data_IF_434752958300
#
_entry.id   IF_434752958300
#
_cell.length_a   1.000
_cell.length_b   1.000
_cell.length_c   1.000
_cell.angle_alpha   90.00
_cell.angle_beta   90.00
_cell.angle_gamma   90.00
#
_symmetry.space_group_name_H-M   'P 1'
#
loop_
_entity.id
_entity.type
_entity.pdbx_description
1 polymer ?
#
# COMPACT_ATOMS: atom_id res chain seq x y z
N UNK A 1 -86.96 -25.42 -25.63
CA UNK A 1 -87.19 -27.20 -24.65
C UNK A 1 -86.67 -26.95 -23.37
N UNK A 2 -87.47 -26.83 -22.41
CA UNK A 2 -87.70 -27.08 -21.10
C UNK A 2 -87.04 -26.87 -19.85
N UNK A 3 -86.50 -25.68 -19.10
CA UNK A 3 -86.79 -25.92 -17.87
C UNK A 3 -86.45 -26.89 -16.61
N UNK A 4 -85.49 -26.23 -15.48
CA UNK A 4 -86.22 -26.07 -14.54
C UNK A 4 -84.89 -26.18 -13.37
N UNK A 5 -85.43 -24.69 -12.44
CA UNK A 5 -85.24 -24.23 -11.83
C UNK A 5 -85.07 -25.11 -10.39
N UNK A 6 -83.82 -25.01 -9.60
CA UNK A 6 -84.20 -25.26 -8.01
C UNK A 6 -83.62 -24.37 -6.72
N UNK A 7 -83.76 -23.32 -6.62
CA UNK A 7 -83.71 -22.38 -5.42
C UNK A 7 -83.91 -23.65 -4.26
N UNK A 8 -82.56 -23.28 -3.52
CA UNK A 8 -83.03 -23.85 -1.73
C UNK A 8 -82.27 -22.97 -1.02
N UNK A 9 -83.23 -21.74 -0.38
CA UNK A 9 -82.80 -20.92 0.85
C UNK A 9 -82.10 -22.23 2.13
N UNK A 10 -80.98 -21.79 2.87
CA UNK A 10 -81.20 -21.85 4.18
C UNK A 10 -79.76 -20.73 4.82
N UNK A 11 -80.21 -19.67 5.44
CA UNK A 11 -80.42 -18.82 6.98
C UNK A 11 -79.05 -19.22 7.16
N UNK A 12 -78.25 -18.13 7.80
CA UNK A 12 -77.13 -17.76 8.43
C UNK A 12 -77.32 -18.27 10.22
N UNK A 13 -76.29 -18.91 10.23
CA UNK A 13 -75.97 -18.79 11.68
C UNK A 13 -74.57 -17.79 12.04
N UNK A 14 -74.64 -17.20 12.77
CA UNK A 14 -73.76 -16.15 13.50
C UNK A 14 -73.41 -17.15 14.79
N UNK A 15 -71.87 -17.26 14.97
CA UNK A 15 -71.46 -17.65 16.03
C UNK A 15 -69.50 -17.19 15.81
N UNK A 16 -69.57 -16.28 16.37
CA UNK A 16 -68.94 -15.37 17.46
C UNK A 16 -67.66 -16.80 17.70
N UNK A 17 -66.52 -16.35 17.72
CA UNK A 17 -65.41 -17.45 18.18
C UNK A 17 -64.36 -16.34 17.90
N UNK A 18 -63.86 -14.87 18.49
CA UNK A 18 -62.92 -14.31 19.11
C UNK A 18 -61.82 -14.90 19.72
N UNK A 19 -61.04 -15.83 19.26
CA UNK A 19 -59.60 -16.85 18.94
C UNK A 19 -58.94 -15.46 18.81
N UNK A 20 -58.21 -14.67 20.40
CA UNK A 20 -56.98 -14.17 20.10
C UNK A 20 -56.02 -14.92 20.33
N UNK A 21 -55.59 -14.45 19.46
CA UNK A 21 -53.78 -15.07 19.00
C UNK A 21 -53.05 -13.97 19.40
N UNK A 22 -53.12 -14.10 20.64
CA UNK A 22 -51.79 -13.47 21.90
C UNK A 22 -50.23 -14.08 20.96
N UNK A 23 -50.00 -13.67 20.22
CA UNK A 23 -48.49 -13.79 19.53
C UNK A 23 -47.50 -13.41 20.87
N UNK A 24 -47.22 -14.47 21.29
CA UNK A 24 -46.40 -14.92 22.44
C UNK A 24 -45.12 -14.23 21.06
N UNK A 25 -44.82 -12.61 21.67
CA UNK A 25 -43.66 -12.48 20.94
C UNK A 25 -42.20 -12.97 21.91
N UNK A 26 -42.12 -14.58 21.95
CA UNK A 26 -41.46 -14.70 22.22
C UNK A 26 -39.81 -14.05 22.18
N UNK A 27 -39.73 -13.10 23.09
CA UNK A 27 -37.89 -12.80 22.92
C UNK A 27 -37.12 -13.91 22.88
N UNK A 28 -36.67 -14.51 21.58
CA UNK A 28 -35.53 -15.31 21.34
C UNK A 28 -34.56 -14.51 22.56
N UNK A 29 -33.64 -15.51 23.51
CA UNK A 29 -32.46 -14.46 24.23
C UNK A 29 -32.09 -14.67 22.94
N UNK A 30 -31.43 -12.79 22.66
CA UNK A 30 -30.36 -13.08 22.09
C UNK A 30 -28.78 -13.61 22.20
N UNK A 31 -28.91 -14.57 22.06
CA UNK A 31 -27.24 -15.39 22.16
C UNK A 31 -26.71 -13.94 22.01
N UNK A 32 -25.83 -13.52 23.43
CA UNK A 32 -24.74 -12.94 23.73
C UNK A 32 -23.55 -13.32 22.84
N UNK A 33 -23.15 -12.99 22.13
CA UNK A 33 -21.97 -13.49 21.49
C UNK A 33 -21.19 -13.50 21.98
N UNK A 34 -20.20 -14.99 22.65
CA UNK A 34 -19.36 -14.59 22.86
C UNK A 34 -18.56 -13.98 23.18
N UNK A 35 -17.61 -13.29 23.97
CA UNK A 35 -16.32 -12.48 23.90
C UNK A 35 -15.03 -13.17 23.12
N UNK A 36 -14.89 -12.53 22.14
CA UNK A 36 -13.83 -12.86 21.10
C UNK A 36 -12.34 -12.69 21.96
N UNK A 37 -11.74 -13.96 21.48
CA UNK A 37 -10.20 -14.24 22.32
C UNK A 37 -9.56 -13.23 21.38
N UNK A 38 -8.00 -13.18 21.72
CA UNK A 38 -7.42 -12.34 21.07
C UNK A 38 -6.69 -12.32 19.87
N UNK A 39 -6.65 -13.78 19.38
CA UNK A 39 -6.44 -14.42 17.92
C UNK A 39 -7.12 -13.55 16.81
N UNK A 40 -8.97 -13.90 17.52
CA UNK A 40 -9.74 -13.55 16.39
C UNK A 40 -10.02 -12.40 16.51
N UNK A 41 -9.79 -11.22 17.21
CA UNK A 41 -10.18 -9.68 17.37
C UNK A 41 -8.59 -9.70 16.93
N UNK A 42 -7.51 -9.59 16.48
CA UNK A 42 -5.66 -9.96 16.29
C UNK A 42 -6.60 -9.74 14.68
N UNK A 43 -7.09 -10.71 14.73
CA UNK A 43 -6.84 -10.83 12.80
C UNK A 43 -8.18 -10.05 12.08
N UNK A 44 -9.15 -9.73 13.11
CA UNK A 44 -10.55 -8.84 12.36
C UNK A 44 -9.97 -7.60 12.45
N UNK A 45 -8.98 -7.21 13.49
CA UNK A 45 -8.96 -5.64 13.72
C UNK A 45 -7.87 -5.34 12.57
N UNK A 46 -6.72 -6.28 12.65
CA UNK A 46 -5.93 -5.82 11.17
C UNK A 46 -6.07 -5.37 10.01
N UNK A 47 -7.00 -6.63 9.61
CA UNK A 47 -7.64 -6.92 8.40
C UNK A 47 -8.13 -5.87 8.18
N UNK A 48 -9.45 -4.99 9.31
CA UNK A 48 -10.13 -4.15 8.60
C UNK A 48 -9.20 -2.69 8.45
N UNK A 49 -8.46 -2.44 9.53
CA UNK A 49 -7.43 -2.10 9.50
C UNK A 49 -6.70 -1.15 8.13
N UNK A 50 -6.26 -2.34 7.49
CA UNK A 50 -5.85 -2.39 6.40
C UNK A 50 -6.40 -1.45 5.24
N UNK A 51 -7.90 -1.86 5.19
CA UNK A 51 -8.87 -1.71 4.67
C UNK A 51 -9.09 0.02 4.66
N UNK A 52 -9.28 0.41 6.17
CA UNK A 52 -9.37 1.69 6.54
C UNK A 52 -8.49 2.86 6.27
N UNK A 53 -6.94 2.20 6.50
CA UNK A 53 -5.51 2.84 5.35
C UNK A 53 -5.67 3.12 4.16
N UNK A 54 -6.28 2.64 3.38
CA UNK A 54 -6.42 3.18 1.73
C UNK A 54 -7.60 3.95 1.78
N UNK A 55 -9.04 3.66 2.20
CA UNK A 55 -9.70 4.80 2.18
C UNK A 55 -8.95 6.13 3.46
N UNK A 56 -8.66 5.86 4.21
CA UNK A 56 -8.04 7.03 4.43
C UNK A 56 -6.71 7.55 3.93
N UNK A 57 -5.91 6.97 3.32
CA UNK A 57 -5.62 7.67 1.60
C UNK A 57 -6.19 8.43 0.77
N UNK A 58 -7.38 7.45 0.38
CA UNK A 58 -8.07 7.82 -0.72
C UNK A 58 -8.91 9.83 -0.12
N UNK A 59 -9.44 9.57 1.03
CA UNK A 59 -9.95 11.06 1.97
C UNK A 59 -9.20 12.31 1.45
N UNK A 60 -7.52 11.39 1.88
CA UNK A 60 -6.61 12.60 1.58
C UNK A 60 -6.17 13.06 0.38
N UNK A 61 -6.14 12.20 -0.57
CA UNK A 61 -5.61 12.51 -1.93
C UNK A 61 -7.28 13.19 -2.74
N UNK A 62 -8.46 12.89 -2.38
CA UNK A 62 -9.75 13.33 -2.51
C UNK A 62 -9.78 14.96 -2.16
N UNK A 63 -9.22 15.55 -1.03
CA UNK A 63 -8.92 16.37 -0.02
C UNK A 63 -8.31 17.68 -1.07
N UNK A 64 -7.98 17.33 -1.78
CA UNK A 64 -7.00 18.67 -2.91
C UNK A 64 -7.78 18.94 -3.72
N UNK A 65 -7.72 20.12 -4.16
CA UNK A 65 -8.61 21.25 -4.59
C UNK A 65 -8.82 20.98 -6.07
N UNK A 66 -8.16 20.29 -6.84
CA UNK A 66 -8.11 19.73 -7.61
C UNK A 66 -8.10 18.29 -8.72
N UNK A 67 -8.75 17.55 -7.23
CA UNK A 67 -8.67 15.98 -7.49
C UNK A 67 -9.51 15.97 -8.36
N UNK A 68 -9.64 15.03 -9.26
CA UNK A 68 -10.56 14.62 -9.96
C UNK A 68 -10.64 12.66 -10.39
N UNK A 69 -11.47 12.05 -10.07
CA UNK A 69 -11.10 10.51 -10.53
C UNK A 69 -10.80 10.37 -12.27
N UNK A 70 -9.98 9.28 -12.34
CA UNK A 70 -9.41 9.53 -14.11
C UNK A 70 -8.69 10.70 -14.54
N UNK A 71 -8.17 11.64 -13.73
CA UNK A 71 -7.26 12.70 -13.71
C UNK A 71 -6.02 12.43 -13.57
N UNK A 72 -4.89 12.58 -14.25
CA UNK A 72 -3.31 12.23 -13.49
C UNK A 72 -2.96 13.62 -12.78
N UNK A 73 -2.82 13.69 -11.54
CA UNK A 73 -1.83 14.96 -10.83
C UNK A 73 0.03 14.19 -11.28
N UNK A 74 0.79 15.13 -11.75
CA UNK A 74 2.10 14.99 -11.69
C UNK A 74 2.55 15.65 -10.71
N UNK A 75 3.33 14.91 -9.94
CA UNK A 75 3.82 15.72 -8.78
C UNK A 75 4.74 16.11 -9.13
N UNK A 76 5.68 17.17 -8.46
CA UNK A 76 6.89 18.00 -8.77
C UNK A 76 8.00 17.44 -8.18
N UNK A 77 9.19 17.39 -8.80
CA UNK A 77 10.43 16.92 -8.30
C UNK A 77 11.11 16.89 -7.14
N UNK A 78 11.33 16.38 -6.24
CA UNK A 78 12.22 16.79 -5.16
C UNK A 78 11.25 17.48 -4.20
N UNK A 79 10.05 16.78 -4.11
CA UNK A 79 9.74 17.54 -2.86
C UNK A 79 10.05 16.32 -1.36
N UNK A 80 10.83 17.17 -0.38
CA UNK A 80 11.29 16.17 0.37
C UNK A 80 10.14 16.42 1.73
N UNK A 81 9.23 16.80 1.85
CA UNK A 81 8.09 16.54 2.88
C UNK A 81 7.44 15.57 2.98
N UNK A 82 7.74 14.20 1.66
CA UNK A 82 7.39 12.95 1.87
C UNK A 82 7.92 12.05 2.76
N UNK A 83 7.11 10.72 3.59
CA UNK A 83 8.11 9.84 4.47
C UNK A 83 8.01 9.19 3.23
N UNK A 84 9.85 8.96 3.49
CA UNK A 84 10.96 8.31 2.34
C UNK A 84 11.16 8.41 1.53
N UNK A 85 10.90 9.39 0.55
CA UNK A 85 10.56 9.65 -0.50
C UNK A 85 11.76 9.46 -1.26
N UNK A 86 11.24 8.95 -2.29
CA UNK A 86 12.21 8.76 -4.01
C UNK A 86 12.64 9.58 -4.63
N UNK A 87 13.94 10.19 -4.48
CA UNK A 87 14.17 11.62 -4.91
C UNK A 87 14.65 10.75 -6.99
N UNK A 88 14.17 9.62 -7.17
CA UNK A 88 15.49 9.34 -8.76
C UNK A 88 14.62 9.49 -9.23
N UNK A 89 13.09 9.72 -9.07
CA UNK A 89 11.87 9.64 -10.36
C UNK A 89 11.31 10.72 -10.37
N UNK A 90 10.52 10.97 -11.43
CA UNK A 90 9.56 11.72 -11.07
C UNK A 90 8.03 10.85 -11.62
N UNK A 91 7.03 11.16 -10.73
CA UNK A 91 5.74 10.61 -9.73
C UNK A 91 4.54 10.78 -10.25
N UNK A 92 4.24 10.24 -11.64
CA UNK A 92 2.50 11.00 -11.66
C UNK A 92 1.34 9.52 -10.97
N UNK A 93 0.53 10.18 -10.76
CA UNK A 93 -0.40 9.66 -9.81
C UNK A 93 -1.88 9.97 -10.23
N UNK A 94 -3.04 8.81 -10.10
CA UNK A 94 -4.48 8.70 -9.98
C UNK A 94 -4.83 7.82 -9.00
N UNK A 95 -6.43 8.49 -9.61
CA UNK A 95 -7.74 7.50 -8.17
C UNK A 95 -8.15 7.14 -10.13
N UNK A 96 -8.40 5.47 -10.72
CA UNK A 96 -8.99 5.36 -11.15
C UNK A 96 -10.27 4.99 -10.94
N UNK A 97 -11.44 5.12 -11.95
CA UNK A 97 -12.90 4.88 -11.43
C UNK A 97 -13.50 4.16 -12.80
N UNK A 98 -14.07 2.98 -12.58
CA UNK A 98 -15.10 2.47 -13.81
C UNK A 98 -16.03 1.98 -13.40
N UNK A 99 -16.85 1.87 -14.63
CA UNK A 99 -18.11 1.12 -13.79
C UNK A 99 -18.49 0.19 -15.01
N UNK A 100 -19.53 -0.61 -14.92
CA UNK A 100 -19.84 -1.23 -15.55
C UNK A 100 -19.58 -1.37 -17.43
N UNK A 101 -20.47 0.05 -17.87
CA UNK A 101 -20.14 0.26 -18.82
C UNK A 101 -19.15 1.53 -19.61
N UNK A 102 -18.79 2.07 -18.23
CA UNK A 102 -17.79 3.11 -19.15
C UNK A 102 -16.15 2.59 -18.24
N UNK A 103 -15.11 2.19 -19.17
CA UNK A 103 -14.38 2.10 -19.00
C UNK A 103 -13.04 3.63 -18.79
N UNK A 104 -12.01 3.25 -18.34
CA UNK A 104 -10.93 4.59 -18.47
C UNK A 104 -9.64 4.29 -19.04
N UNK A 105 -9.25 5.06 -20.09
CA UNK A 105 -7.82 4.86 -20.74
C UNK A 105 -6.59 5.22 -19.95
N UNK A 106 -5.77 4.77 -20.20
CA UNK A 106 -4.60 5.56 -19.96
C UNK A 106 -3.50 5.57 -21.62
N UNK A 107 -3.27 6.08 -21.75
CA UNK A 107 -2.02 6.52 -22.65
C UNK A 107 -0.91 6.35 -22.55
N UNK A 108 0.22 5.70 -22.30
CA UNK A 108 1.36 5.28 -21.98
C UNK A 108 2.49 5.78 -23.29
N UNK A 109 3.17 6.82 -23.14
CA UNK A 109 4.38 7.54 -24.15
C UNK A 109 5.11 6.18 -24.27
N UNK A 110 6.01 6.36 -25.40
CA UNK A 110 7.39 5.49 -25.83
C UNK A 110 8.45 6.52 -25.13
N UNK A 111 8.85 5.28 -24.00
CA UNK A 111 10.03 5.49 -23.03
C UNK A 111 10.98 4.69 -23.42
N UNK A 112 12.06 4.93 -23.76
CA UNK A 112 13.27 4.25 -24.33
C UNK A 112 13.99 4.21 -23.32
N UNK A 113 15.53 3.02 -22.88
CA UNK A 113 16.54 3.74 -22.30
C UNK A 113 16.39 4.24 -20.94
N UNK A 114 15.39 4.15 -20.36
CA UNK A 114 15.24 4.90 -19.16
C UNK A 114 14.03 4.21 -18.14
N UNK A 115 14.16 3.72 -17.33
CA UNK A 115 13.30 2.73 -16.51
C UNK A 115 11.85 4.14 -16.44
N UNK A 116 10.95 3.00 -16.57
CA UNK A 116 9.59 3.19 -16.12
C UNK A 116 8.45 2.49 -15.51
N UNK A 117 7.70 2.21 -15.12
CA UNK A 117 6.24 1.89 -14.46
C UNK A 117 5.07 1.93 -14.49
N UNK A 118 4.45 2.01 -14.42
CA UNK A 118 2.69 2.65 -14.06
C UNK A 118 2.36 1.19 -12.96
N UNK A 119 2.33 1.21 -11.94
CA UNK A 119 2.22 0.62 -11.29
C UNK A 119 0.18 0.62 -10.59
N UNK A 120 -0.35 -0.13 -10.90
CA UNK A 120 -1.71 -0.19 -11.03
C UNK A 120 -2.13 -1.33 -9.72
N UNK A 121 -2.88 -0.51 -8.08
CA UNK A 121 -3.09 -1.06 -7.53
C UNK A 121 -4.47 -1.30 -7.17
N UNK A 122 -5.27 -2.58 -6.29
CA UNK A 122 -6.54 -2.23 -6.06
C UNK A 122 -6.61 -1.69 -4.59
N UNK A 123 -7.85 -1.64 -4.11
CA UNK A 123 -8.14 -0.68 -3.16
C UNK A 123 -7.70 -1.23 -1.72
N UNK A 124 -7.20 -2.32 -1.58
CA UNK A 124 -6.52 -3.08 -0.80
C UNK A 124 -4.81 -3.21 -0.30
N UNK A 125 -4.59 -2.35 -1.70
CA UNK A 125 -3.13 -2.06 -1.87
C UNK A 125 -2.44 -3.25 -2.40
N UNK A 126 -3.13 -4.27 -3.33
CA UNK A 126 -2.44 -5.23 -4.11
C UNK A 126 -2.46 -4.77 -5.15
N UNK A 127 -1.12 -5.31 -5.95
CA UNK A 127 -0.45 -4.62 -7.35
C UNK A 127 -1.80 -5.63 -8.18
N UNK A 128 -2.03 -5.20 -9.00
CA UNK A 128 -2.85 -5.48 -10.26
C UNK A 128 -2.05 -5.84 -11.48
N UNK A 129 -1.34 -5.11 -11.86
CA UNK A 129 -0.50 -5.21 -12.84
C UNK A 129 0.85 -3.49 -12.80
N UNK A 130 1.93 -3.62 -13.15
CA UNK A 130 2.69 -3.16 -13.60
C UNK A 130 3.00 -2.49 -15.71
N UNK A 131 2.81 -1.50 -15.81
CA UNK A 131 2.69 -1.62 -16.75
C UNK A 131 4.10 -0.89 -17.39
N UNK A 132 4.70 -1.85 -17.98
CA UNK A 132 6.16 -1.38 -18.46
C UNK A 132 6.54 -2.50 -19.68
N UNK A 133 8.20 -1.98 -20.11
CA UNK A 133 8.97 -3.07 -20.86
C UNK A 133 8.96 -4.47 -20.58
N UNK A 134 9.19 -4.50 -19.30
CA UNK A 134 9.01 -6.15 -18.40
C UNK A 134 8.11 -6.63 -18.94
N UNK A 135 6.90 -6.00 -18.43
CA UNK A 135 5.59 -6.85 -18.14
C UNK A 135 4.97 -6.59 -19.25
N UNK A 136 4.98 -5.99 -19.90
CA UNK A 136 4.36 -5.80 -21.64
C UNK A 136 5.61 -5.62 -22.56
N UNK A 137 6.32 -6.70 -23.02
CA UNK A 137 7.46 -6.59 -23.92
C UNK A 137 6.95 -6.49 -25.36
N UNK A 138 5.64 -6.60 -25.61
CA UNK A 138 5.28 -6.62 -26.94
C UNK A 138 4.62 -5.29 -27.07
N UNK A 139 4.15 -4.16 -26.14
CA UNK A 139 3.28 -3.35 -26.44
C UNK A 139 3.42 -2.71 -24.86
N UNK A 140 5.24 -2.10 -24.81
CA UNK A 140 5.46 -1.36 -23.66
C UNK A 140 4.58 -0.20 -23.52
N UNK A 141 4.06 0.22 -24.30
CA UNK A 141 3.55 1.91 -24.63
C UNK A 141 2.17 1.96 -25.44
N UNK A 142 1.44 2.67 -25.23
CA UNK A 142 -0.11 2.65 -26.05
C UNK A 142 -0.91 2.83 -25.08
N UNK A 143 -2.31 1.99 -25.66
CA UNK A 143 -3.29 2.49 -24.81
C UNK A 143 -3.15 1.04 -24.06
N UNK A 144 -4.08 1.51 -22.53
CA UNK A 144 -4.44 0.52 -21.99
C UNK A 144 -5.81 0.83 -21.70
N UNK A 145 -6.85 -0.16 -21.48
CA UNK A 145 -8.31 0.62 -21.13
C UNK A 145 -8.41 -0.94 -19.57
N UNK A 146 -8.78 0.61 -18.88
CA UNK A 146 -9.09 -0.45 -17.41
C UNK A 146 -11.03 -0.35 -17.48
N UNK A 147 -11.24 -1.80 -16.74
CA UNK A 147 -12.64 -2.19 -16.87
C UNK A 147 -12.83 -2.56 -15.54
N UNK A 148 -14.33 -2.62 -15.06
CA UNK A 148 -14.47 -2.82 -13.67
C UNK A 148 -14.38 -4.53 -14.25
N UNK A 149 -14.73 -5.38 -13.13
CA UNK A 149 -14.51 -6.75 -12.61
C UNK A 149 -16.25 -7.33 -13.63
N UNK A 150 -16.20 -8.17 -14.87
CA UNK A 150 -17.11 -9.15 -15.42
C UNK A 150 -18.08 -8.08 -16.45
N UNK A 151 -17.06 -6.59 -16.73
CA UNK A 151 -17.72 -5.72 -17.83
C UNK A 151 -17.26 -6.07 -19.20
N UNK A 152 -18.25 -6.15 -20.16
CA UNK A 152 -17.86 -6.22 -21.55
C UNK A 152 -18.07 -4.54 -21.99
N UNK A 153 -17.96 -3.71 -21.82
CA UNK A 153 -17.83 -2.63 -22.45
C UNK A 153 -16.62 -2.69 -23.33
N UNK A 154 -17.31 -1.92 -24.70
CA UNK A 154 -16.26 -1.75 -25.80
C UNK A 154 -14.90 -1.29 -25.75
N UNK A 155 -13.77 -1.11 -25.86
CA UNK A 155 -12.75 -0.68 -25.50
C UNK A 155 -12.09 -0.07 -27.10
N UNK A 156 -11.31 0.75 -27.63
CA UNK A 156 -10.37 1.37 -28.53
C UNK A 156 -10.43 -0.05 -29.18
N UNK A 157 -9.95 0.05 -30.53
CA UNK A 157 -8.75 -1.21 -31.15
C UNK A 157 -7.85 -1.40 -30.48
N UNK A 158 -7.13 -2.25 -30.50
CA UNK A 158 -5.51 -2.28 -30.15
C UNK A 158 -5.19 -1.76 -28.69
N UNK A 159 -6.45 -1.50 -27.90
CA UNK A 159 -6.14 -1.10 -26.61
C UNK A 159 -5.73 -2.52 -26.03
N UNK A 160 -5.12 -2.22 -24.95
CA UNK A 160 -4.82 -3.47 -24.42
C UNK A 160 -5.70 -3.84 -22.68
N UNK A 161 -6.69 -4.66 -22.79
CA UNK A 161 -7.38 -4.93 -21.82
C UNK A 161 -7.21 -5.27 -20.59
N UNK A 162 -6.90 -4.20 -19.46
CA UNK A 162 -6.73 -4.70 -17.43
C UNK A 162 -8.37 -5.20 -17.09
N UNK A 163 -8.34 -6.21 -16.79
CA UNK A 163 -9.61 -5.27 -15.90
C UNK A 163 -9.17 -5.28 -14.38
N UNK A 164 -9.62 -4.28 -13.44
CA UNK A 164 -9.34 -3.94 -12.05
C UNK A 164 -10.01 -5.13 -11.50
N UNK A 165 -9.31 -5.36 -9.68
CA UNK A 165 -9.91 -5.97 -9.21
C UNK A 165 -11.38 -5.67 -8.04
N UNK A 166 -11.39 -4.30 -8.54
CA UNK A 166 -12.97 -3.48 -8.42
C UNK A 166 -13.87 -2.56 -8.82
N UNK A 167 -13.80 -1.42 -8.60
CA UNK A 167 -14.68 -0.51 -9.58
C UNK A 167 -13.44 0.51 -9.47
N UNK A 168 -12.99 0.96 -8.51
CA UNK A 168 -11.94 1.91 -8.21
C UNK A 168 -10.38 0.92 -8.27
N UNK A 169 -9.18 1.91 -8.25
CA UNK A 169 -7.15 1.68 -8.19
C UNK A 169 -6.71 2.52 -8.07
N UNK A 170 -5.63 2.52 -7.56
CA UNK A 170 -4.83 3.58 -7.44
C UNK A 170 -3.50 3.24 -8.73
N UNK A 171 -3.47 4.41 -9.36
CA UNK A 171 -2.91 4.52 -10.31
C UNK A 171 -1.30 5.41 -9.83
N UNK A 172 0.21 4.73 -9.80
CA UNK A 172 1.25 5.21 -9.44
C UNK A 172 2.08 4.90 -10.37
N UNK A 173 2.53 6.16 -11.64
CA UNK A 173 3.57 5.97 -12.43
C UNK A 173 5.33 6.22 -11.48
N UNK A 174 6.01 6.12 -12.41
CA UNK A 174 7.33 6.49 -12.02
C UNK A 174 7.98 6.45 -13.46
N UNK A 175 8.88 7.66 -13.72
CA UNK A 175 9.99 7.59 -14.68
C UNK A 175 11.07 8.18 -13.84
N UNK A 176 12.12 7.31 -14.23
CA UNK A 176 13.18 7.75 -13.76
C UNK A 176 14.09 8.97 -14.50
N UNK A 177 14.62 9.86 -13.29
CA UNK A 177 15.60 10.92 -13.16
C UNK A 177 16.70 10.53 -14.42
N UNK A 178 17.24 9.73 -14.39
CA UNK A 178 18.87 9.20 -15.09
C UNK A 178 19.63 10.08 -15.27
N UNK A 179 19.94 11.06 -14.32
CA UNK A 179 20.84 12.99 -14.61
C UNK A 179 19.99 13.33 -15.25
N UNK A 180 18.93 13.34 -16.22
CA UNK A 180 18.31 14.57 -16.83
C UNK A 180 16.53 14.23 -16.64
N UNK A 181 16.74 15.45 -15.00
CA UNK A 181 15.70 15.47 -14.30
C UNK A 181 14.16 16.57 -15.82
N UNK A 182 14.55 17.13 -16.35
CA UNK A 182 13.63 18.15 -17.14
C UNK A 182 13.11 16.93 -18.33
N UNK A 183 14.17 16.21 -18.89
CA UNK A 183 13.80 14.58 -19.97
C UNK A 183 12.87 14.27 -19.23
N UNK A 184 12.87 13.60 -17.94
CA UNK A 184 11.91 12.74 -17.01
C UNK A 184 10.47 13.58 -16.75
N UNK A 185 10.80 14.38 -16.37
CA UNK A 185 9.38 15.60 -16.45
C UNK A 185 8.76 15.79 -17.55
N UNK A 186 9.22 15.99 -18.56
CA UNK A 186 8.49 16.45 -20.04
C UNK A 186 8.30 14.28 -20.68
N UNK A 187 8.42 13.35 -20.16
CA UNK A 187 7.88 12.13 -20.43
C UNK A 187 6.80 11.98 -19.43
N UNK A 188 6.96 12.38 -18.05
CA UNK A 188 6.00 12.39 -17.01
C UNK A 188 4.86 12.68 -17.86
N UNK A 189 4.43 14.32 -18.31
CA UNK A 189 3.71 14.93 -18.88
C UNK A 189 3.23 14.61 -19.99
N UNK A 190 3.72 13.25 -20.87
CA UNK A 190 2.82 12.83 -21.77
C UNK A 190 1.76 11.52 -21.17
N UNK A 191 2.17 11.15 -20.16
CA UNK A 191 1.07 10.15 -19.92
C UNK A 191 -0.22 10.99 -19.65
N UNK A 192 -1.21 10.20 -20.18
CA UNK A 192 -2.35 10.78 -20.04
C UNK A 192 -3.86 9.71 -20.05
N UNK A 193 -4.97 10.02 -18.33
CA UNK A 193 -5.82 8.80 -18.62
C UNK A 193 -7.06 10.01 -18.58
N UNK A 194 -8.34 9.43 -19.37
CA UNK A 194 -9.24 9.76 -19.55
C UNK A 194 -10.55 8.61 -19.18
N UNK A 195 -11.68 9.06 -19.18
CA UNK A 195 -12.85 8.30 -18.97
C UNK A 195 -13.42 8.28 -20.44
N UNK A 196 -13.69 7.07 -20.68
CA UNK A 196 -14.52 6.51 -22.10
C UNK A 196 -15.87 7.27 -21.79
N UNK A 197 -16.40 7.90 -21.00
CA UNK A 197 -17.74 8.36 -20.66
C UNK A 197 -17.51 9.38 -19.17
N UNK A 198 -19.44 9.19 -18.54
CA UNK A 198 -18.97 9.76 -16.95
C UNK A 198 -19.75 8.19 -16.65
N UNK A 199 -18.19 7.74 -15.72
CA UNK A 199 -18.70 6.62 -15.22
C UNK A 199 -19.81 7.24 -13.30
N UNK A 200 -20.18 5.96 -12.98
CA UNK A 200 -20.86 6.14 -11.98
C UNK A 200 -20.05 5.91 -10.54
N UNK A 201 -19.65 7.06 -9.58
CA UNK A 201 -17.93 6.92 -8.81
C UNK A 201 -19.42 6.67 -7.73
N UNK A 202 -19.13 5.95 -6.71
CA UNK A 202 -19.21 6.00 -5.45
C UNK A 202 -18.20 6.53 -4.42
N UNK A 203 -18.34 7.48 -3.58
CA UNK A 203 -17.25 8.33 -2.58
C UNK A 203 -16.72 7.54 -2.00
N UNK A 204 -15.61 7.01 -1.45
CA UNK A 204 -14.96 6.67 -0.24
C UNK A 204 -16.08 6.72 0.79
N UNK A 205 -15.92 5.36 1.29
CA UNK A 205 -17.12 5.46 2.60
C UNK A 205 -16.55 6.36 3.91
N UNK A 206 -17.20 7.11 5.05
CA UNK A 206 -16.96 7.56 6.11
C UNK A 206 -15.99 6.26 7.05
N UNK A 207 -15.25 6.55 7.05
CA UNK A 207 -14.34 6.63 8.48
C UNK A 207 -14.00 6.98 9.68
N UNK A 208 -13.42 6.08 10.89
CA UNK A 208 -12.78 7.30 11.90
C UNK A 208 -11.83 7.54 11.76
N UNK A 209 -10.97 8.43 12.68
CA UNK A 209 -9.88 9.13 12.08
C UNK A 209 -8.52 7.56 12.22
N UNK A 210 -7.86 7.58 12.04
CA UNK A 210 -6.94 6.55 11.33
C UNK A 210 -5.57 8.23 11.93
N UNK A 211 -4.74 7.32 12.57
CA UNK A 211 -3.45 8.06 13.39
C UNK A 211 -2.54 7.26 13.26
N UNK A 212 -1.27 6.73 12.55
CA UNK A 212 -0.15 6.14 12.67
C UNK A 212 0.13 6.20 13.93
N UNK A 213 0.24 7.43 14.60
CA UNK A 213 0.89 7.50 16.15
C UNK A 213 -0.34 6.86 17.14
N UNK A 214 -1.33 6.87 16.71
CA UNK A 214 -2.35 6.31 17.79
C UNK A 214 -3.37 5.39 16.54
N UNK A 215 -3.15 4.44 16.68
CA UNK A 215 -4.25 3.79 15.67
C UNK A 215 -5.62 3.39 16.17
N UNK A 216 -6.56 3.44 15.48
CA UNK A 216 -8.25 3.65 15.88
C UNK A 216 -8.31 2.34 16.69
N UNK A 217 -9.10 2.64 17.51
CA UNK A 217 -10.04 1.53 18.80
C UNK A 217 -10.93 0.97 18.25
N UNK A 218 -12.00 0.60 19.46
CA UNK A 218 -13.05 -0.12 18.85
C UNK A 218 -14.02 0.73 17.57
N UNK A 219 -13.97 1.94 17.38
CA UNK A 219 -14.87 2.46 16.62
C UNK A 219 -15.03 2.37 15.33
N UNK A 220 -13.48 1.51 14.87
CA UNK A 220 -13.50 1.04 13.69
C UNK A 220 -14.23 0.23 13.24
N UNK A 221 -14.84 -0.86 14.04
CA UNK A 221 -16.13 -1.96 13.65
C UNK A 221 -17.32 -1.27 13.55
N UNK A 222 -17.73 -0.19 14.40
CA UNK A 222 -18.97 0.61 13.61
C UNK A 222 -19.14 1.24 12.31
N UNK A 223 -17.83 1.30 11.72
CA UNK A 223 -17.22 1.10 10.22
C UNK A 223 -17.71 0.18 9.35
N UNK A 224 -17.44 -0.96 9.92
CA UNK A 224 -17.12 -2.92 9.88
C UNK A 224 -17.70 -2.64 8.12
N UNK A 225 -19.34 -2.30 7.81
CA UNK A 225 -19.78 -3.05 6.82
C UNK A 225 -19.74 -1.72 6.09
N UNK A 226 -19.80 -0.65 6.07
CA UNK A 226 -19.52 0.30 4.92
C UNK A 226 -18.00 0.08 4.33
N UNK A 227 -17.09 -0.27 5.25
CA UNK A 227 -15.51 -0.57 4.59
C UNK A 227 -15.81 -1.92 4.25
N UNK A 228 -16.15 -2.96 4.15
CA UNK A 228 -16.01 -4.30 3.81
C UNK A 228 -16.65 -4.34 2.15
N UNK A 229 -17.81 -3.64 2.34
CA UNK A 229 -18.62 -3.44 1.04
C UNK A 229 -18.16 -2.45 0.03
N UNK A 230 -17.15 -1.62 0.56
CA UNK A 230 -16.41 -0.06 -0.65
C UNK A 230 -16.10 -1.15 -1.66
N UNK A 231 -14.91 -2.37 -1.62
CA UNK A 231 -14.02 -2.96 -2.34
C UNK A 231 -13.97 -4.56 -2.18
N UNK A 232 -14.20 -5.18 -3.34
CA UNK A 232 -14.03 -6.59 -3.55
C UNK A 232 -12.35 -6.64 -2.79
N UNK A 233 -12.07 -7.78 -1.88
CA UNK A 233 -10.26 -8.36 -1.80
C UNK A 233 -10.52 -9.51 -2.20
N UNK A 234 -9.51 -9.62 -3.31
CA UNK A 234 -9.34 -11.31 -3.84
C UNK A 234 -8.51 -12.46 -2.82
N UNK A 235 -7.80 -11.33 -1.36
CA UNK A 235 -7.35 -12.80 -0.37
C UNK A 235 -7.79 -13.80 -0.19
N UNK A 236 -7.66 -14.76 -0.71
CA UNK A 236 -8.08 -16.06 -0.08
C UNK A 236 -8.92 -16.53 0.92
N UNK A 237 -8.55 -15.53 2.01
CA UNK A 237 -9.01 -16.13 3.52
C UNK A 237 -10.21 -14.58 3.73
N UNK A 238 -10.11 -13.88 2.81
CA UNK A 238 -11.40 -12.91 2.76
C UNK A 238 -12.59 -12.54 3.09
N UNK A 239 -13.32 -14.28 2.88
CA UNK A 239 -14.45 -14.00 3.43
C UNK A 239 -14.65 -14.48 4.68
N UNK A 240 -13.58 -15.36 5.20
CA UNK A 240 -13.34 -15.99 6.79
C UNK A 240 -13.61 -14.92 8.00
N UNK A 241 -12.46 -13.85 7.31
CA UNK A 241 -11.66 -13.13 8.00
C UNK A 241 -12.66 -11.74 7.91
N UNK A 242 -13.60 -11.44 7.05
CA UNK A 242 -14.59 -10.48 6.83
C UNK A 242 -16.03 -11.12 7.86
N UNK A 243 -16.04 -12.12 8.42
CA UNK A 243 -17.30 -13.04 8.99
C UNK A 243 -16.71 -12.92 10.43
N UNK A 244 -15.94 -12.56 10.84
CA UNK A 244 -15.09 -13.02 11.66
C UNK A 244 -14.69 -10.92 12.35
N UNK A 245 -15.07 -10.16 11.01
CA UNK A 245 -15.39 -8.43 11.24
C UNK A 245 -16.65 -8.54 12.25
N UNK A 246 -17.21 -8.90 10.79
CA UNK A 246 -19.21 -8.85 11.28
C UNK A 246 -19.21 -8.99 13.08
N UNK A 247 -18.89 -10.39 13.26
CA UNK A 247 -19.17 -11.02 14.49
C UNK A 247 -18.62 -9.93 15.65
N UNK A 248 -17.59 -9.50 15.46
CA UNK A 248 -16.95 -8.81 16.52
C UNK A 248 -17.67 -7.25 16.12
N UNK A 249 -18.24 -6.89 15.27
CA UNK A 249 -18.82 -5.49 14.85
C UNK A 249 -20.29 -5.86 16.07
N UNK A 250 -20.67 -7.30 16.22
CA UNK A 250 -22.11 -6.89 16.62
C UNK A 250 -21.92 -7.22 17.90
N UNK A 251 -20.75 -7.82 18.59
CA UNK A 251 -20.08 -7.69 19.62
C UNK A 251 -20.36 -6.42 20.41
N UNK A 252 -19.53 -5.78 19.79
CA UNK A 252 -18.99 -4.32 20.20
C UNK A 252 -20.38 -3.26 20.08
N UNK A 253 -21.32 -3.50 19.12
CA UNK A 253 -22.34 -3.11 19.42
C UNK A 253 -23.70 -3.77 20.49
N UNK A 254 -23.78 -4.58 20.98
CA UNK A 254 -24.07 -5.27 21.76
C UNK A 254 -24.64 -4.35 23.33
N UNK A 255 -23.32 -3.70 23.82
CA UNK A 255 -23.61 -2.53 24.73
C UNK A 255 -22.28 -2.12 25.20
N UNK A 256 -22.21 -1.47 26.20
CA UNK A 256 -20.84 -0.31 26.71
C UNK A 256 -20.01 -1.48 27.13
N UNK A 257 -20.73 -2.43 27.99
CA UNK A 257 -19.12 -3.17 28.88
C UNK A 257 -18.71 -4.19 27.42
N UNK A 258 -18.95 -4.94 26.29
CA UNK A 258 -18.94 -5.33 25.46
C UNK A 258 -17.42 -4.00 24.45
N UNK A 259 -18.01 -3.40 24.25
CA UNK A 259 -17.07 -2.02 23.92
C UNK A 259 -16.11 -2.22 24.60
N UNK A 260 -16.29 -1.61 25.69
CA UNK A 260 -14.91 -1.84 26.91
C UNK A 260 -14.24 -2.73 26.90
N UNK A 261 -14.43 -4.23 26.97
CA UNK A 261 -13.51 -5.38 26.70
C UNK A 261 -12.94 -5.37 25.50
N UNK A 262 -13.61 -4.91 24.33
CA UNK A 262 -12.74 -4.92 22.93
C UNK A 262 -11.62 -3.81 23.09
N UNK A 263 -12.23 -2.31 23.86
CA UNK A 263 -11.22 -1.49 24.16
C UNK A 263 -9.84 -1.93 24.80
N UNK A 264 -10.49 -2.30 25.76
CA UNK A 264 -9.45 -2.69 26.73
C UNK A 264 -8.16 -3.88 25.59
N UNK A 265 -8.79 -5.05 25.51
CA UNK A 265 -7.64 -5.89 24.28
C UNK A 265 -7.02 -5.09 23.34
N UNK A 266 -7.87 -4.56 22.34
CA UNK A 266 -6.92 -3.54 21.46
C UNK A 266 -5.62 -2.59 21.67
N UNK A 267 -5.83 -2.10 22.51
CA UNK A 267 -5.14 -1.17 23.45
C UNK A 267 -3.97 -2.07 24.52
N UNK A 268 -4.07 -2.65 25.38
CA UNK A 268 -3.22 -3.36 25.93
C UNK A 268 -2.56 -4.87 25.41
N UNK A 269 -3.21 -5.34 23.98
CA UNK A 269 -2.39 -6.13 23.22
C UNK A 269 -2.57 -6.51 21.46
N UNK A 270 -3.31 -5.84 20.89
CA UNK A 270 -3.71 -6.25 19.80
C UNK A 270 -3.18 -4.97 19.18
N UNK A 271 -3.07 -3.85 19.53
CA UNK A 271 -2.30 -2.48 18.57
C UNK A 271 -0.86 -3.03 19.38
N UNK A 272 -0.10 -3.18 20.53
CA UNK A 272 1.08 -3.38 20.60
C UNK A 272 1.47 -4.37 19.98
N UNK A 273 0.67 -5.21 20.06
CA UNK A 273 1.72 -6.44 19.23
C UNK A 273 1.48 -6.57 17.83
N UNK A 274 0.45 -5.75 16.97
CA UNK A 274 0.92 -5.78 15.52
C UNK A 274 1.27 -4.59 15.19
N UNK A 275 1.81 -3.63 15.53
CA UNK A 275 2.99 -2.60 16.07
C UNK A 275 4.13 -2.94 15.84
N UNK A 276 4.32 -4.21 16.95
CA UNK A 276 5.79 -4.81 16.94
C UNK A 276 5.85 -5.89 15.92
N UNK A 277 4.66 -6.40 15.35
CA UNK A 277 5.05 -7.08 14.25
C UNK A 277 5.78 -6.57 13.13
N UNK A 278 4.73 -5.13 12.87
CA UNK A 278 4.78 -4.48 11.41
C UNK A 278 6.20 -3.88 11.49
N UNK A 279 6.61 -3.73 12.31
CA UNK A 279 8.17 -2.85 12.60
C UNK A 279 9.11 -3.70 12.92
N UNK A 280 9.20 -5.50 13.06
CA UNK A 280 10.53 -5.79 13.51
C UNK A 280 10.21 -7.23 12.41
N UNK A 281 9.26 -7.79 12.40
CA UNK A 281 8.35 -9.39 11.96
C UNK A 281 7.51 -9.27 10.63
N UNK A 282 7.35 -8.17 10.01
CA UNK A 282 6.84 -8.28 9.14
C UNK A 282 7.38 -8.53 7.34
N UNK A 283 8.67 -9.14 7.50
CA UNK A 283 9.30 -8.60 6.44
C UNK A 283 10.95 -9.62 7.42
N UNK A 284 11.41 -10.39 6.22
CA UNK A 284 13.04 -11.02 6.60
C UNK A 284 13.99 -9.61 7.36
N UNK A 285 15.19 -9.84 8.20
CA UNK A 285 15.57 -9.08 8.67
C UNK A 285 17.25 -9.98 8.51
N UNK A 286 17.84 -9.64 7.42
CA UNK A 286 18.91 -10.29 6.77
C UNK A 286 20.13 -9.50 6.52
N UNK A 287 21.26 -9.37 7.01
CA UNK A 287 22.58 -8.81 7.22
C UNK A 287 22.65 -7.31 7.82
N UNK A 288 21.75 -7.28 8.46
CA UNK A 288 21.12 -5.69 9.39
C UNK A 288 20.13 -4.84 8.45
N UNK A 289 19.65 -6.08 7.75
CA UNK A 289 18.57 -4.73 6.72
C UNK A 289 17.13 -6.21 6.89
N UNK A 290 16.47 -4.97 6.94
CA UNK A 290 14.63 -5.25 6.78
C UNK A 290 14.53 -5.21 5.57
N UNK A 291 14.39 -6.72 4.78
CA UNK A 291 14.10 -6.56 3.64
C UNK A 291 12.33 -6.86 3.17
N UNK A 292 12.14 -5.75 2.22
CA UNK A 292 11.10 -6.07 1.98
C UNK A 292 11.06 -7.29 0.62
N UNK A 293 10.95 -8.35 0.47
CA UNK A 293 10.22 -9.60 -0.56
C UNK A 293 9.49 -9.41 -0.93
N UNK A 294 7.98 -9.59 -0.23
CA UNK A 294 6.91 -9.58 -0.66
C UNK A 294 5.52 -8.99 -0.67
N UNK A 295 6.06 -7.61 -1.01
CA UNK A 295 5.60 -6.51 -1.01
C UNK A 295 4.72 -6.08 -2.63
N UNK A 296 3.20 -5.62 -1.93
CA UNK A 296 2.50 -5.69 -3.27
C UNK A 296 1.93 -6.59 -4.02
N UNK A 297 1.98 -8.10 -3.34
CA UNK A 297 1.33 -9.25 -3.69
C UNK A 297 1.33 -9.97 -2.52
N UNK A 298 0.28 -9.95 -1.45
CA UNK A 298 0.41 -10.27 -0.14
C UNK A 298 0.14 -11.89 -0.08
N UNK A 299 -0.92 -12.44 -0.87
CA UNK A 299 -1.74 -13.43 -1.01
C UNK A 299 -2.27 -13.58 0.05
N UNK A 300 -2.18 -14.60 1.01
CA UNK A 300 -3.09 -14.51 1.80
C UNK A 300 -2.46 -13.92 3.49
N UNK A 301 -1.57 -12.92 3.23
CA UNK A 301 -0.74 -12.90 4.35
C UNK A 301 -1.09 -11.33 4.79
N UNK A 302 -2.45 -10.54 4.78
CA UNK A 302 -3.18 -9.51 5.05
C UNK A 302 -2.18 -9.09 6.25
N UNK A 303 -1.67 -9.40 6.94
CA UNK A 303 -1.15 -8.54 8.31
C UNK A 303 -0.03 -8.30 7.51
N UNK A 304 1.10 -8.69 6.55
CA UNK A 304 1.96 -8.40 6.06
C UNK A 304 1.14 -7.01 5.30
N UNK A 305 -0.06 -7.45 4.56
CA UNK A 305 -0.28 -5.92 3.72
C UNK A 305 -0.42 -5.12 4.45
N UNK A 306 -1.00 -5.41 5.69
CA UNK A 306 -1.72 -4.22 6.80
C UNK A 306 -0.78 -3.03 7.02
N UNK A 307 0.63 -4.14 7.28
CA UNK A 307 1.51 -3.15 7.80
C UNK A 307 2.65 -2.49 7.02
N UNK A 308 2.28 -3.09 5.17
CA UNK A 308 3.26 -2.15 4.34
C UNK A 308 2.52 -0.95 4.28
N UNK A 309 1.08 -1.37 3.71
CA UNK A 309 -0.02 0.44 3.88
C UNK A 309 0.16 1.37 5.38
N UNK A 310 0.61 0.66 6.58
CA UNK A 310 0.23 1.41 7.43
C UNK A 310 2.02 2.36 7.39
N UNK A 311 3.31 1.41 7.20
CA UNK A 311 4.65 1.84 7.17
C UNK A 311 5.00 2.77 5.64
N UNK A 312 4.01 2.93 4.76
CA UNK A 312 4.65 3.14 3.32
C UNK A 312 3.19 3.32 1.96
N UNK A 313 2.65 2.43 2.68
CA UNK A 313 0.98 2.42 1.34
C UNK A 313 1.50 2.24 0.24
N UNK A 314 1.34 1.41 -0.83
CA UNK A 314 1.62 1.29 -2.62
C UNK A 314 2.71 1.02 -2.82
N UNK A 315 3.05 -0.54 -1.76
CA UNK A 315 4.34 -0.52 -2.38
C UNK A 315 4.16 -1.63 -3.45
N UNK A 316 5.16 -1.31 -4.02
CA UNK A 316 5.51 -2.13 -5.11
C UNK A 316 5.92 -3.90 -5.13
N UNK A 317 6.05 -4.66 -6.07
CA UNK A 317 6.18 -5.79 -6.10
C UNK A 317 7.60 -6.10 -6.60
N UNK A 318 8.24 -7.24 -5.67
CA UNK A 318 9.71 -7.96 -5.99
C UNK A 318 10.61 -7.71 -7.10
N UNK A 319 9.65 -7.88 -8.56
CA UNK A 319 10.11 -8.11 -9.73
C UNK A 319 10.16 -6.85 -10.46
N UNK A 320 9.59 -5.70 -9.87
CA UNK A 320 10.14 -4.38 -9.84
C UNK A 320 11.08 -3.17 -9.03
N UNK A 321 11.16 -3.62 -7.96
CA UNK A 321 12.09 -2.93 -7.07
C UNK A 321 11.92 -4.19 -5.15
N UNK A 322 12.71 -4.13 -5.07
CA UNK A 322 13.14 -4.89 -3.73
C UNK A 322 13.54 -3.41 -2.41
N UNK A 323 13.65 -3.28 -1.26
CA UNK A 323 13.58 -2.47 -0.15
C UNK A 323 14.24 -2.82 0.61
N UNK A 324 15.36 -2.53 0.94
CA UNK A 324 16.32 -2.79 2.28
C UNK A 324 16.12 -1.46 3.17
N UNK A 325 15.18 -1.70 4.43
CA UNK A 325 15.51 -0.84 5.30
C UNK A 325 16.71 -1.36 6.49
N UNK A 326 17.16 -0.17 6.91
CA UNK A 326 18.67 -0.36 7.78
C UNK A 326 17.87 1.24 9.01
N UNK A 327 18.20 0.50 10.42
CA UNK A 327 17.85 0.63 11.10
C UNK A 327 18.79 0.84 12.55
N UNK A 328 19.81 -0.16 11.91
CA UNK A 328 20.92 -1.02 12.87
C UNK A 328 21.77 -0.92 12.26
N UNK A 329 23.38 -0.54 13.05
CA UNK A 329 24.41 -1.34 12.95
C UNK A 329 24.75 -2.57 12.55
N UNK A 330 25.73 -2.57 12.25
CA UNK A 330 26.33 -4.06 12.38
C UNK A 330 26.70 -4.81 13.41
N UNK A 331 26.70 -3.80 14.46
CA UNK A 331 26.73 -5.00 15.85
C UNK A 331 24.84 -4.47 16.65
N UNK A 332 24.21 -4.93 16.36
CA UNK A 332 22.93 -4.27 15.98
C UNK A 332 21.89 -3.14 16.68
N UNK A 333 22.91 -1.99 16.87
CA UNK A 333 22.25 -0.96 17.52
C UNK A 333 21.95 0.23 16.88
N UNK A 334 20.89 0.46 17.02
CA UNK A 334 20.69 1.65 16.32
C UNK A 334 21.77 3.09 15.48
N UNK A 335 20.73 3.11 14.64
CA UNK A 335 21.75 4.05 13.64
C UNK A 335 21.68 5.78 14.48
N UNK A 336 22.98 6.41 14.86
CA UNK A 336 23.03 7.63 15.49
C UNK A 336 23.40 8.43 14.47
N UNK A 337 22.60 9.70 14.26
CA UNK A 337 23.80 10.40 13.56
C UNK A 337 24.94 11.59 14.34
N UNK A 338 25.18 10.88 14.99
CA UNK A 338 26.52 11.42 15.95
C UNK A 338 27.20 10.49 15.91
N UNK A 339 27.01 9.11 15.30
CA UNK A 339 28.09 8.29 14.86
C UNK A 339 28.41 8.34 13.26
N UNK A 340 29.85 7.98 13.06
CA UNK A 340 30.34 7.54 11.59
C UNK A 340 30.29 6.33 11.32
N UNK A 341 29.86 6.05 9.94
CA UNK A 341 29.74 4.62 9.47
C UNK A 341 30.27 4.39 8.18
N UNK A 342 30.19 3.44 7.52
CA UNK A 342 31.28 2.89 6.45
C UNK A 342 29.94 1.95 5.78
N UNK A 343 29.51 2.40 4.42
CA UNK A 343 28.69 0.95 3.68
C UNK A 343 30.04 0.28 2.50
N UNK A 344 30.66 -0.54 2.83
CA UNK A 344 31.64 -0.97 1.86
C UNK A 344 31.19 -2.70 0.82
N UNK A 345 31.05 -2.08 -0.29
CA UNK A 345 30.87 -2.64 -1.73
C UNK A 345 31.80 -3.64 -2.25
N UNK A 346 32.62 -4.30 -1.83
CA UNK A 346 33.37 -5.63 -2.74
C UNK A 346 33.32 -5.33 -4.05
N UNK A 347 34.48 -5.54 -4.81
CA UNK A 347 34.25 -5.18 -5.80
C UNK A 347 33.25 -6.15 -7.27
N UNK A 348 33.44 -7.37 -6.67
CA UNK A 348 32.54 -8.43 -7.59
C UNK A 348 31.14 -8.21 -6.96
N UNK A 349 30.83 -7.35 -5.99
CA UNK A 349 29.61 -7.33 -5.28
C UNK A 349 28.66 -5.81 -5.42
N UNK A 350 29.32 -4.98 -6.37
CA UNK A 350 28.69 -3.89 -6.45
C UNK A 350 27.27 -3.74 -6.41
N UNK A 351 26.50 -2.56 -6.53
CA UNK A 351 25.25 -2.86 -6.74
C UNK A 351 24.84 -2.70 -7.84
N UNK A 352 25.67 -1.86 -9.02
CA UNK A 352 25.07 -1.59 -9.83
C UNK A 352 25.22 -3.45 -10.75
N UNK A 353 25.94 -3.84 -10.09
CA UNK A 353 25.53 -5.40 -10.89
C UNK A 353 24.72 -6.40 -10.65
N UNK A 354 23.76 -5.79 -9.50
CA UNK A 354 22.92 -6.62 -8.97
C UNK A 354 21.59 -6.58 -9.53
N UNK A 355 21.32 -5.38 -10.37
CA UNK A 355 19.99 -4.63 -10.80
C UNK A 355 20.09 -4.68 -12.40
N UNK A 356 18.95 -4.40 -12.72
CA UNK A 356 18.62 -4.29 -14.40
C UNK A 356 18.14 -2.54 -14.86
N UNK A 357 17.63 -1.57 -13.84
CA UNK A 357 17.92 -0.83 -14.02
C UNK A 357 18.76 0.06 -13.37
N UNK A 358 18.46 0.60 -12.30
CA UNK A 358 19.23 1.56 -10.77
C UNK A 358 18.86 0.75 -9.55
N UNK A 359 20.02 1.76 -8.51
CA UNK A 359 20.29 1.16 -7.22
C UNK A 359 19.72 2.99 -6.85
N UNK A 360 19.21 3.16 -5.48
CA UNK A 360 19.45 3.93 -4.61
C UNK A 360 19.95 4.22 -3.13
N UNK A 361 20.25 4.51 -2.69
CA UNK A 361 20.27 4.60 -1.04
C UNK A 361 19.82 6.66 -0.22
N UNK A 362 19.01 6.35 0.35
CA UNK A 362 18.79 7.40 0.95
C UNK A 362 18.66 6.97 2.29
N UNK A 363 18.82 9.06 2.91
CA UNK A 363 19.02 8.22 4.54
C UNK A 363 18.10 9.78 4.80
N UNK A 364 17.33 9.12 5.48
CA UNK A 364 15.68 10.24 6.65
C UNK A 364 16.03 10.11 8.01
N UNK A 365 15.68 10.81 8.35
CA UNK A 365 15.40 11.24 9.97
C UNK A 365 14.28 9.84 10.79
N UNK A 366 14.77 9.86 11.97
CA UNK A 366 13.71 9.01 12.81
C UNK A 366 13.20 10.01 13.90
N UNK A 367 11.90 9.75 14.00
CA UNK A 367 10.41 9.20 13.53
C UNK A 367 10.06 9.36 12.40
N UNK A 368 10.31 10.95 11.99
CA UNK A 368 9.27 11.15 10.85
C UNK A 368 9.83 10.75 9.60
N UNK A 369 10.66 9.74 9.11
CA UNK A 369 10.74 9.52 7.82
C UNK A 369 11.21 10.24 6.79
N UNK A 370 11.63 11.45 7.40
CA UNK A 370 12.03 12.64 6.18
C UNK A 370 13.64 12.52 6.20
N UNK A 371 13.46 13.78 4.41
CA UNK A 371 15.28 14.32 4.39
C UNK A 371 15.66 14.60 5.24
N UNK A 372 16.70 14.74 5.93
CA UNK A 372 17.40 15.49 7.10
C UNK A 372 18.47 16.65 5.85
N UNK A 373 17.97 17.92 6.35
CA UNK A 373 18.66 18.81 5.96
C UNK A 373 20.11 19.24 6.06
N UNK A 374 20.78 19.12 5.06
CA UNK A 374 21.96 19.37 4.83
C UNK A 374 23.07 20.58 3.93
N UNK A 375 24.02 21.13 4.28
CA UNK A 375 24.56 22.16 3.83
C UNK A 375 25.23 21.70 1.79
N UNK A 376 24.81 20.13 1.70
CA UNK A 376 25.52 20.06 0.42
C UNK A 376 23.74 19.71 -0.12
N UNK A 377 22.38 19.57 0.35
CA UNK A 377 21.88 18.87 -0.88
C UNK A 377 21.77 17.76 -0.68
N UNK A 378 22.79 16.87 -0.28
CA UNK A 378 23.04 15.48 -0.45
C UNK A 378 21.93 14.36 0.40
N UNK A 379 20.73 13.88 -0.48
CA UNK A 379 20.46 13.03 0.41
C UNK A 379 20.36 11.49 -0.17
N UNK A 380 20.70 11.60 -0.97
CA UNK A 380 20.61 9.95 -1.45
C UNK A 380 22.03 10.05 -2.28
N UNK A 381 22.65 8.69 -2.89
CA UNK A 381 23.30 8.46 -3.30
C UNK A 381 22.49 7.39 -4.51
N UNK A 382 23.15 7.09 -6.09
CA UNK A 382 21.98 6.12 -6.83
C UNK A 382 23.04 6.33 -7.66
N UNK A 383 23.10 4.97 -8.27
CA UNK A 383 23.70 4.70 -9.97
C UNK A 383 24.17 5.84 -10.70
N UNK A 384 23.62 6.71 -10.48
CA UNK A 384 24.07 8.15 -11.51
C UNK A 384 24.93 9.34 -10.52
N UNK A 385 25.30 8.92 -9.12
CA UNK A 385 25.87 9.50 -8.57
C UNK A 385 27.38 9.57 -9.07
N UNK A 386 28.23 10.68 -8.75
CA UNK A 386 29.84 10.41 -8.96
C UNK A 386 30.71 10.03 -8.04
N UNK A 387 30.48 8.48 -7.42
CA UNK A 387 30.88 7.74 -6.65
C UNK A 387 32.30 7.01 -7.33
N UNK A 388 33.48 7.84 -6.49
CA UNK A 388 34.89 7.35 -6.56
C UNK A 388 34.88 6.16 -5.66
N UNK A 389 35.38 5.05 -6.63
CA UNK A 389 35.53 3.38 -6.34
C UNK A 389 37.50 3.50 -5.67
N UNK A 390 37.33 2.51 -4.98
CA UNK A 390 38.90 2.28 -3.93
C UNK A 390 39.79 1.59 -5.44
N UNK A 391 40.72 1.22 -4.60
CA UNK A 391 41.57 1.12 -6.25
C UNK A 391 41.74 -0.25 -6.50
N UNK A 392 41.26 -1.08 -5.38
CA UNK A 392 40.64 -2.43 -5.82
C UNK A 392 39.76 -2.77 -6.33
N UNK A 393 38.90 -1.65 -7.21
CA UNK A 393 37.42 -1.60 -7.40
C UNK A 393 36.16 -1.53 -6.44
N UNK A 394 36.46 -2.10 -5.19
CA UNK A 394 35.43 -1.86 -4.01
C UNK A 394 35.00 -0.36 -4.13
N UNK A 395 33.88 0.10 -3.52
CA UNK A 395 33.17 1.20 -3.16
C UNK A 395 32.91 1.29 -1.91
N UNK A 396 33.05 2.32 -0.77
CA UNK A 396 32.83 3.14 0.32
C UNK A 396 31.61 3.85 0.10
N UNK A 397 30.76 3.89 1.18
CA UNK A 397 29.86 5.16 1.30
C UNK A 397 29.99 5.44 2.99
N UNK A 398 30.61 6.81 3.07
CA UNK A 398 30.62 6.73 4.37
C UNK A 398 29.08 7.77 4.21
N UNK A 399 28.89 7.57 5.80
CA UNK A 399 27.46 8.10 6.71
C UNK A 399 28.11 8.80 8.08
N UNK A 400 27.66 9.69 8.18
CA UNK A 400 28.17 10.65 9.50
C UNK A 400 28.05 12.02 9.51
N UNK A 401 27.91 13.11 10.46
CA UNK A 401 28.02 14.16 10.82
C UNK A 401 29.05 14.94 9.92
N UNK A 402 29.81 14.34 9.68
CA UNK A 402 31.13 14.54 8.84
C UNK A 402 31.87 13.68 8.20
N UNK A 403 32.99 14.34 7.19
CA UNK A 403 33.06 13.10 6.34
C UNK A 403 34.24 12.14 7.12
N UNK A 404 34.51 11.07 6.46
CA UNK A 404 35.03 10.13 7.14
C UNK A 404 36.60 9.80 6.46
N UNK A 405 37.37 10.19 7.42
CA UNK A 405 38.90 9.64 6.89
C UNK A 405 39.17 8.08 5.90
N UNK A 406 39.47 8.24 4.52
CA UNK A 406 40.37 7.46 3.72
C UNK A 406 38.68 6.74 3.03
N UNK A 407 37.77 7.74 2.78
CA UNK A 407 36.80 7.85 2.21
C UNK A 407 36.52 8.90 1.47
N UNK A 408 36.53 9.60 -0.32
CA UNK A 408 36.32 10.40 -1.05
C UNK A 408 35.11 11.28 -0.26
N UNK A 409 34.77 12.20 -0.56
CA UNK A 409 33.93 13.42 0.54
C UNK A 409 32.83 13.24 -0.69
N UNK A 410 33.31 12.94 -2.07
CA UNK A 410 31.92 12.80 -2.88
C UNK A 410 31.16 11.69 -2.33
N UNK A 411 31.75 10.61 -1.40
CA UNK A 411 30.93 9.15 -1.27
C UNK A 411 30.31 9.36 0.03
N UNK A 412 30.51 10.53 0.65
CA UNK A 412 30.03 10.83 1.87
C UNK A 412 28.26 11.22 2.03
N UNK A 413 27.62 10.65 2.84
CA UNK A 413 26.19 10.56 2.95
C UNK A 413 25.81 11.39 4.37
N UNK A 414 25.57 13.06 4.30
CA UNK A 414 25.66 13.57 5.52
C UNK A 414 24.55 12.94 6.75
N UNK A 415 24.82 13.25 7.40
CA UNK A 415 23.91 12.92 9.12
C UNK A 415 23.43 13.86 9.55
N UNK A 416 22.33 14.12 10.83
CA UNK A 416 22.79 15.09 11.69
C UNK A 416 22.93 14.28 12.90
N UNK A 417 23.96 14.91 13.54
CA UNK A 417 24.51 14.94 15.14
C UNK A 417 22.97 14.56 16.21
N UNK A 418 23.01 13.77 17.06
CA UNK A 418 22.00 13.98 17.98
C UNK A 418 20.72 13.29 16.86
N UNK A 419 20.68 13.10 16.39
CA UNK A 419 19.17 12.30 15.62
C UNK A 419 19.67 11.00 15.63
N UNK A 420 18.81 10.17 15.37
CA UNK A 420 18.62 8.88 15.06
C UNK A 420 18.07 8.70 13.47
N UNK A 421 18.67 8.18 12.73
CA UNK A 421 18.24 7.39 10.96
C UNK A 421 18.03 6.72 10.67
N UNK A 422 17.47 6.52 9.66
CA UNK A 422 17.26 5.10 8.89
C UNK A 422 17.81 5.32 7.42
N UNK A 423 18.88 4.31 6.73
CA UNK A 423 18.78 4.20 5.55
C UNK A 423 17.56 3.28 4.73
N UNK A 424 17.18 3.91 3.04
CA UNK A 424 16.66 2.71 2.35
C UNK A 424 17.17 2.34 1.08
N UNK A 425 17.86 1.59 0.97
CA UNK A 425 18.21 0.87 -0.40
C UNK A 425 17.56 0.57 -1.13
N UNK A 426 17.47 0.95 -2.28
CA UNK A 426 16.44 0.42 -3.54
C UNK A 426 16.87 -0.59 -4.47
N UNK A 427 16.43 -1.59 -4.52
CA UNK A 427 17.27 -2.11 -5.76
C UNK A 427 16.27 -2.21 -7.13
N UNK A 428 15.96 -1.37 -8.13
CA UNK A 428 15.22 -1.53 -9.31
C UNK A 428 15.30 -2.66 -10.13
N UNK A 429 14.61 -3.55 -10.65
CA UNK A 429 14.56 -4.35 -11.51
C UNK A 429 15.82 -5.33 -11.00
N UNK A 430 16.01 -5.71 -9.60
CA UNK A 430 16.42 -6.79 -8.95
C UNK A 430 16.83 -8.35 -10.26
N UNK A 431 18.13 -8.38 -10.11
CA UNK A 431 18.78 -9.52 -10.62
C UNK A 431 18.69 -10.86 -9.81
N UNK A 432 18.18 -11.93 -9.83
CA UNK A 432 18.16 -13.01 -9.39
C UNK A 432 19.50 -13.64 -7.83
N UNK A 433 20.58 -12.94 -8.20
CA UNK A 433 20.84 -12.89 -6.76
C UNK A 433 20.77 -12.19 -5.09
N UNK A 434 19.34 -11.25 -5.97
CA UNK A 434 18.74 -10.46 -4.93
C UNK A 434 17.40 -10.93 -4.44
N UNK A 435 16.52 -11.39 -5.57
CA UNK A 435 15.61 -12.41 -5.56
C UNK A 435 15.79 -13.28 -4.74
N UNK A 436 16.98 -14.35 -5.02
CA UNK A 436 17.17 -15.66 -4.43
C UNK A 436 17.92 -15.30 -2.55
N UNK A 437 17.68 -13.89 -2.14
CA UNK A 437 18.56 -13.69 -0.84
C UNK A 437 20.04 -13.56 -0.68
N UNK A 438 21.08 -13.63 -2.19
CA UNK A 438 22.20 -14.08 -2.35
C UNK A 438 23.25 -13.09 -2.16
N UNK A 439 22.41 -11.94 -2.41
CA UNK A 439 23.06 -10.55 -2.45
C UNK A 439 22.54 -9.47 -1.79
N UNK A 440 22.53 -8.64 -0.20
CA UNK A 440 21.99 -8.00 0.29
C UNK A 440 23.40 -6.60 0.21
N UNK A 441 22.85 -5.28 0.59
CA UNK A 441 23.53 -4.40 0.52
C UNK A 441 24.38 -4.64 2.18
N UNK A 442 25.93 -4.17 2.31
CA UNK A 442 26.64 -4.46 3.28
C UNK A 442 25.75 -4.05 4.70
N UNK A 443 26.48 -4.23 5.69
CA UNK A 443 26.35 -4.11 6.79
C UNK A 443 26.53 -2.43 7.34
N UNK A 444 25.64 -1.74 7.47
CA UNK A 444 26.35 -0.04 8.23
C UNK A 444 27.44 -0.50 9.32
N UNK A 445 28.49 -0.08 9.31
CA UNK A 445 29.51 -0.58 10.27
C UNK A 445 30.09 0.85 10.79
N UNK A 446 30.25 0.46 12.49
CA UNK A 446 30.61 1.89 12.54
C UNK A 446 31.84 2.19 12.76
N UNK A 447 32.53 3.43 12.36
CA UNK A 447 33.78 4.33 12.15
C UNK A 447 34.26 4.53 13.77
N UNK A 448 35.72 3.55 14.20
CA UNK A 448 36.14 4.02 15.56
C UNK A 448 36.73 5.62 15.68
#
# INVERSE_FOLDING_TARGET
>A
MTLVTRSLLVRPIAAISAAVLAILLASVPAFAADAPDEETLSDAYVYLLGRGLAIRQEHIDAAAADFEYNVIHYNPLGTADFVNPNLDVAYLEAWIAVDDDTPALLEVPKIEGRYYTVQILDEWGEVIVNINQRTFPSMPYGTFAFVAPGSTAPIPEGAVRITLHGRKAKLLGRVELKGDPEGAVALQKQFMLRSMGTPRIAPPPTIPEIDNEKLVDSTIFDHAGPILASALDINPLAAQTQQQVYAIADYVASGDEARASIDGMLKDKVIPGFLDYALTKSVPYLNHWMVADRSGNYGADYRARTSANLLGIWANVPSEVIYFVGLRDSNDKELDGSASYVMHFPADALPQAQVNSYWSVILVGVPDYKVVSNSLNRYNFNTYSDLVPEPDGSMKIAIGPKPVEGVPESNWLPSRAGSPFSLTFRAYGPKAPIIQEKWQPPAVTPVE
#
